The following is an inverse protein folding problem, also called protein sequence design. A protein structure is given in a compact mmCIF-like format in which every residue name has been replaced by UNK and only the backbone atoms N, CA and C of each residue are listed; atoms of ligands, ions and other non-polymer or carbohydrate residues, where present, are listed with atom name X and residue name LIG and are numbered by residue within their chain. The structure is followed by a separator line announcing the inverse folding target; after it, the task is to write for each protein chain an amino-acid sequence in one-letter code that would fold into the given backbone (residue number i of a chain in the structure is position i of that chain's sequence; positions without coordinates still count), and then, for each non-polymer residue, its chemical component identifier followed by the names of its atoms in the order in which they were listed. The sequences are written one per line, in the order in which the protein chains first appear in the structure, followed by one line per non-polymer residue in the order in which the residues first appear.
data_IF_980960091439
#
_entry.id   IF_980960091439
#
_cell.length_a   1.000
_cell.length_b   1.000
_cell.length_c   1.000
_cell.angle_alpha   90.00
_cell.angle_beta   90.00
_cell.angle_gamma   90.00
#
_symmetry.space_group_name_H-M   'P 1'
#
loop_
_entity.id
_entity.type
_entity.pdbx_description
1 polymer ?
#
# COMPACT_ATOMS: atom_id res chain seq x y z
N UNK A 1 19.31 25.20 -1.25
CA UNK A 1 18.08 24.34 -1.05
C UNK A 1 18.45 22.82 -1.19
N UNK A 2 19.45 22.48 -1.94
CA UNK A 2 19.33 21.04 -2.30
C UNK A 2 20.23 19.82 -0.62
N UNK A 3 20.91 21.03 -0.21
CA UNK A 3 21.93 20.11 0.93
C UNK A 3 21.20 20.15 2.28
N UNK A 4 19.72 20.70 2.52
CA UNK A 4 19.13 20.68 4.18
C UNK A 4 18.23 19.25 4.00
N UNK A 5 17.51 19.04 2.72
CA UNK A 5 16.54 17.92 2.81
C UNK A 5 17.14 16.48 2.44
N UNK A 6 19.18 16.42 1.51
CA UNK A 6 19.55 15.38 1.72
C UNK A 6 20.22 15.01 2.88
N UNK A 7 21.00 15.89 3.81
CA UNK A 7 21.22 15.72 4.94
C UNK A 7 19.96 15.07 6.08
N UNK A 8 18.94 15.52 6.56
CA UNK A 8 17.40 15.19 6.81
C UNK A 8 17.03 13.43 6.20
N UNK A 9 17.02 13.69 4.87
CA UNK A 9 17.38 11.74 4.25
C UNK A 9 18.16 11.08 5.06
N UNK A 10 19.51 11.35 5.05
CA UNK A 10 20.24 10.39 5.47
C UNK A 10 20.61 10.57 6.61
N UNK A 11 20.12 11.66 7.98
CA UNK A 11 19.83 11.11 9.25
C UNK A 11 18.62 10.01 9.21
N UNK A 12 17.30 10.11 8.73
CA UNK A 12 16.56 9.05 8.68
C UNK A 12 16.91 7.89 8.21
N UNK A 13 17.67 7.79 7.14
CA UNK A 13 18.47 6.40 6.75
C UNK A 13 19.15 5.67 7.74
N UNK A 14 20.08 6.52 8.96
CA UNK A 14 20.63 6.35 10.11
C UNK A 14 19.51 5.30 11.05
N UNK A 15 18.73 5.89 11.20
CA UNK A 15 17.63 5.30 12.26
C UNK A 15 16.57 4.47 11.66
N UNK A 16 16.71 3.76 10.61
CA UNK A 16 15.69 2.90 10.03
C UNK A 16 15.01 1.66 10.78
N UNK A 17 16.16 1.45 11.58
CA UNK A 17 16.36 0.00 12.63
C UNK A 17 15.42 -0.13 14.15
N UNK A 18 15.37 1.47 14.60
CA UNK A 18 14.72 2.33 15.24
C UNK A 18 12.95 2.77 15.17
N UNK A 19 13.16 3.36 14.01
CA UNK A 19 11.80 3.77 13.15
C UNK A 19 10.87 2.21 13.04
N UNK A 20 11.91 1.43 12.51
CA UNK A 20 11.17 -0.11 12.31
C UNK A 20 10.71 -0.65 13.38
N UNK A 21 11.19 -0.26 14.67
CA UNK A 21 10.72 -1.21 16.32
C UNK A 21 11.75 -1.75 16.85
N UNK A 22 13.14 -1.61 16.27
CA UNK A 22 14.19 -2.58 16.68
C UNK A 22 13.48 -2.97 18.55
N UNK A 23 13.41 -1.45 19.09
CA UNK A 23 13.34 -0.66 20.42
C UNK A 23 11.99 -0.81 20.97
N UNK A 24 10.91 -1.41 20.30
CA UNK A 24 9.74 -1.32 20.24
C UNK A 24 8.85 0.10 20.48
N UNK A 25 9.78 0.84 19.71
CA UNK A 25 9.44 2.50 19.84
C UNK A 25 9.13 3.62 20.98
N UNK A 26 9.99 2.69 21.75
CA UNK A 26 10.02 3.52 23.16
C UNK A 26 11.07 4.76 23.48
N UNK A 27 10.01 5.68 23.94
CA UNK A 27 10.35 7.56 23.66
C UNK A 27 10.06 8.07 22.38
N UNK A 28 9.49 7.34 21.40
CA UNK A 28 9.01 7.96 20.20
C UNK A 28 7.73 8.29 19.59
N UNK A 29 6.82 7.58 20.73
CA UNK A 29 5.55 7.95 19.89
C UNK A 29 4.91 9.21 21.50
N UNK A 30 5.00 9.15 22.66
CA UNK A 30 4.99 10.71 23.56
C UNK A 30 6.02 11.16 24.04
N UNK A 31 6.12 12.40 23.71
CA UNK A 31 5.84 13.11 22.12
C UNK A 31 6.49 12.73 21.15
N UNK A 32 5.24 12.11 19.96
CA UNK A 32 5.09 12.00 19.14
C UNK A 32 6.89 11.97 17.76
N UNK A 33 7.41 11.96 17.99
CA UNK A 33 8.75 11.69 17.15
C UNK A 33 8.47 12.04 15.79
N UNK A 34 9.20 13.32 14.84
CA UNK A 34 8.13 13.11 13.50
C UNK A 34 9.04 12.52 12.86
N UNK A 35 10.16 12.12 12.78
CA UNK A 35 10.53 11.02 12.18
C UNK A 35 9.65 9.56 11.74
N UNK A 36 9.47 9.24 13.20
CA UNK A 36 8.15 8.16 13.12
C UNK A 36 6.79 8.78 12.54
N UNK A 37 6.65 9.70 12.86
CA UNK A 37 5.16 10.14 12.30
C UNK A 37 5.22 10.10 10.54
N UNK A 38 6.49 10.45 9.91
CA UNK A 38 6.57 10.76 8.66
C UNK A 38 6.16 9.20 8.15
N UNK A 39 7.28 8.19 9.12
CA UNK A 39 7.06 6.85 8.54
C UNK A 39 6.23 6.37 8.73
N UNK A 40 5.30 6.93 9.59
CA UNK A 40 4.30 5.70 9.76
C UNK A 40 3.30 6.53 8.54
N UNK A 41 2.96 7.49 8.45
CA UNK A 41 2.60 7.94 7.75
C UNK A 41 2.38 7.28 5.98
N UNK A 42 3.57 6.90 5.64
CA UNK A 42 4.35 6.68 4.47
C UNK A 42 3.86 5.18 4.44
N UNK A 43 4.26 4.10 5.43
CA UNK A 43 3.14 3.01 5.44
C UNK A 43 1.70 2.81 5.68
N UNK A 44 0.93 3.67 5.75
CA UNK A 44 -0.47 4.36 5.67
C UNK A 44 -0.55 4.47 4.59
N UNK A 45 0.36 4.94 3.99
CA UNK A 45 -0.50 5.96 2.37
C UNK A 45 -0.31 4.72 1.57
N UNK A 46 0.95 3.46 1.86
CA UNK A 46 1.01 2.38 1.04
C UNK A 46 -0.20 1.29 1.31
N UNK A 47 -0.96 1.36 2.19
CA UNK A 47 -2.18 0.37 2.67
C UNK A 47 -3.21 1.11 1.98
N UNK A 48 -2.83 2.38 2.11
CA UNK A 48 -4.12 3.25 1.37
C UNK A 48 -4.09 2.60 0.00
N UNK A 49 -3.18 2.76 -0.93
CA UNK A 49 -3.15 2.50 -2.39
C UNK A 49 -3.75 1.19 -2.52
N UNK A 50 -3.47 0.29 -2.25
CA UNK A 50 -4.34 -0.96 -2.17
C UNK A 50 -6.05 -1.12 -2.65
N UNK A 51 -6.29 0.00 -1.24
CA UNK A 51 -7.68 0.55 -1.87
C UNK A 51 -8.01 0.93 -2.30
N UNK A 52 -7.26 2.23 -2.90
CA UNK A 52 -7.91 3.03 -4.15
C UNK A 52 -7.69 2.67 -5.32
N UNK A 53 -6.64 1.51 -5.31
CA UNK A 53 -6.56 1.17 -6.63
C UNK A 53 -7.38 -0.35 -6.81
N UNK A 54 -8.33 -1.15 -5.84
CA UNK A 54 -9.22 -2.30 -5.91
C UNK A 54 -10.31 -1.71 -6.47
N UNK A 55 -10.63 -2.41 -7.32
CA UNK A 55 -11.97 -2.56 -8.19
C UNK A 55 -13.31 -3.25 -7.28
N UNK A 56 -13.66 -2.55 -6.38
CA UNK A 56 -15.23 -2.17 -5.92
C UNK A 56 -16.49 -2.30 -6.36
N UNK A 57 -16.08 -2.61 -7.91
CA UNK A 57 -17.59 -1.83 -8.90
C UNK A 57 -18.06 -3.41 -9.19
N UNK A 58 -19.07 -3.73 -8.53
CA UNK A 58 -19.81 -4.93 -8.82
C UNK A 58 -20.62 -5.21 -9.94
N UNK A 59 -20.53 -4.54 -10.98
CA UNK A 59 -21.60 -4.45 -12.24
C UNK A 59 -19.99 -4.55 -13.38
N UNK A 60 -18.56 -4.29 -13.04
CA UNK A 60 -17.37 -4.86 -13.33
C UNK A 60 -16.89 -5.82 -13.28
N UNK A 61 -16.86 -6.65 -15.05
CA UNK A 61 -16.40 -8.35 -15.10
C UNK A 61 -14.52 -7.74 -14.26
N UNK A 62 -13.70 -6.94 -13.74
CA UNK A 62 -12.74 -6.86 -12.80
C UNK A 62 -13.11 -6.71 -11.64
N UNK A 63 -14.33 -6.87 -11.56
CA UNK A 63 -14.07 -6.72 -9.36
C UNK A 63 -13.31 -7.53 -9.25
N UNK A 64 -12.82 -6.97 -7.92
CA UNK A 64 -11.58 -7.93 -7.06
C UNK A 64 -10.62 -7.91 -7.81
N UNK A 65 -10.11 -6.65 -8.63
CA UNK A 65 -8.74 -7.02 -9.33
C UNK A 65 -8.72 -5.62 -8.90
N UNK A 66 -6.83 -5.07 -9.56
CA UNK A 66 -6.62 -3.72 -9.53
C UNK A 66 -6.94 -3.10 -10.88
N UNK A 67 -7.30 -2.03 -10.63
CA UNK A 67 -7.53 -1.30 -11.76
C UNK A 67 -6.49 -0.81 -12.30
N UNK A 68 -5.21 -0.77 -11.73
CA UNK A 68 -4.10 -0.02 -12.65
C UNK A 68 -2.99 -1.49 -12.84
N UNK A 69 -2.16 -1.29 -13.97
CA UNK A 69 -1.29 -1.64 -13.77
C UNK A 69 -0.12 -2.05 -12.85
N UNK A 70 0.72 -2.73 -12.67
CA UNK A 70 1.85 -2.82 -11.65
C UNK A 70 2.90 -1.67 -11.98
N UNK A 71 3.00 -1.49 -13.25
CA UNK A 71 4.25 -0.17 -13.92
C UNK A 71 3.04 0.87 -13.46
N UNK A 72 2.03 1.20 -13.02
CA UNK A 72 1.58 3.01 -13.18
C UNK A 72 0.85 2.76 -11.92
N UNK A 73 0.48 1.69 -10.87
CA UNK A 73 -0.29 1.60 -9.85
C UNK A 73 -0.19 2.76 -8.67
N UNK A 74 1.16 2.92 -8.17
CA UNK A 74 1.66 4.11 -7.29
C UNK A 74 1.22 5.51 -7.88
N UNK A 75 1.70 5.18 -9.66
CA UNK A 75 1.73 6.81 -9.92
C UNK A 75 -0.17 7.09 -9.79
N UNK A 76 -0.53 6.48 -10.29
CA UNK A 76 -2.01 6.86 -10.76
C UNK A 76 -2.95 6.56 -9.17
N UNK A 77 -2.43 6.07 -8.01
CA UNK A 77 -2.76 6.20 -6.98
C UNK A 77 -2.37 7.18 -6.19
N UNK A 78 -1.08 8.11 -7.13
CA UNK A 78 -0.60 9.89 -6.65
C UNK A 78 0.38 9.30 -5.24
N UNK A 79 0.92 8.36 -5.40
CA UNK A 79 2.31 8.41 -4.38
C UNK A 79 3.39 8.27 -4.73
N UNK A 80 3.51 8.68 -6.55
CA UNK A 80 4.89 9.45 -7.15
C UNK A 80 5.34 10.42 -6.81
N UNK A 81 4.23 11.55 -7.08
CA UNK A 81 4.57 13.08 -7.06
C UNK A 81 4.63 13.54 -5.60
N UNK A 82 5.78 13.98 -5.19
CA UNK A 82 6.21 14.82 -4.10
C UNK A 82 5.96 13.42 -2.93
N UNK A 83 6.68 12.34 -2.94
CA UNK A 83 7.10 11.20 -2.25
C UNK A 83 8.31 11.04 -2.15
N UNK A 84 9.03 11.45 -1.18
CA UNK A 84 10.65 11.79 -1.28
C UNK A 84 11.18 9.89 -1.21
N UNK A 85 10.59 8.83 -0.95
CA UNK A 85 10.44 7.29 -1.24
C UNK A 85 10.16 6.89 -2.68
N UNK A 86 11.08 6.16 -2.97
CA UNK A 86 10.86 5.28 -4.52
C UNK A 86 10.26 4.07 -4.42
N UNK A 87 9.67 3.73 -4.76
CA UNK A 87 9.21 1.89 -4.91
C UNK A 87 8.53 1.37 -6.34
N UNK A 88 8.82 0.31 -6.64
CA UNK A 88 8.37 -0.59 -7.80
C UNK A 88 7.36 -1.82 -7.19
N UNK A 89 6.37 -1.52 -8.11
CA UNK A 89 5.52 -2.38 -7.75
C UNK A 89 6.46 -4.13 -8.36
N UNK A 90 6.57 -5.11 -7.91
CA UNK A 90 7.62 -6.05 -8.47
C UNK A 90 6.47 -7.30 -8.73
N UNK A 91 5.34 -7.68 -8.10
CA UNK A 91 4.57 -8.43 -8.06
C UNK A 91 2.87 -8.34 -7.38
N UNK A 92 1.92 -8.68 -7.70
CA UNK A 92 0.39 -8.47 -7.52
C UNK A 92 0.09 -10.15 -6.70
N UNK A 93 -0.42 -9.79 -5.08
CA UNK A 93 -0.58 -11.40 -4.70
C UNK A 93 -2.03 -11.40 -4.69
N UNK A 94 -2.40 -12.64 -4.91
CA UNK A 94 -3.95 -12.49 -4.79
C UNK A 94 -4.64 -13.48 -3.88
N UNK A 95 -5.64 -13.50 -3.27
CA UNK A 95 -6.30 -14.27 -2.51
C UNK A 95 -7.46 -15.14 -2.94
N UNK A 96 -7.65 -16.19 -2.30
CA UNK A 96 -8.89 -16.75 -2.14
C UNK A 96 -9.17 -17.34 -0.58
N UNK A 97 -10.68 -17.82 -0.58
CA UNK A 97 -10.61 -18.90 0.68
C UNK A 97 -11.60 -19.96 0.63
N UNK A 98 -11.47 -21.20 0.61
CA UNK A 98 -11.94 -22.68 0.79
C UNK A 98 -13.13 -22.27 1.54
N UNK A 99 -13.23 -21.42 2.19
CA UNK A 99 -14.86 -21.71 3.11
C UNK A 99 -15.46 -20.15 2.31
N UNK A 100 -16.72 -19.66 3.06
CA UNK A 100 -17.71 -18.95 2.80
C UNK A 100 -17.28 -17.83 3.45
N UNK A 101 -17.10 -16.79 2.92
CA UNK A 101 -16.39 -15.43 3.69
C UNK A 101 -17.79 -14.54 3.47
N UNK A 102 -17.57 -13.31 4.09
CA UNK A 102 -18.20 -11.97 4.02
C UNK A 102 -17.93 -11.18 2.57
N UNK A 103 -18.65 -10.72 1.70
CA UNK A 103 -18.25 -10.25 0.75
C UNK A 103 -17.47 -9.22 0.90
N UNK A 104 -17.20 -8.60 2.06
CA UNK A 104 -16.20 -7.74 2.59
C UNK A 104 -14.40 -7.86 2.21
N UNK A 105 -14.37 -9.19 2.31
CA UNK A 105 -12.94 -10.00 2.15
C UNK A 105 -12.81 -10.49 1.05
N UNK A 106 -14.03 -10.99 0.22
CA UNK A 106 -13.96 -11.88 -1.10
C UNK A 106 -15.32 -10.95 -1.96
N UNK A 107 -15.22 -9.84 -2.67
CA UNK A 107 -15.72 -9.56 -3.92
C UNK A 107 -15.84 -10.71 -4.72
N UNK A 108 -17.20 -10.79 -5.03
CA UNK A 108 -17.67 -11.44 -6.46
C UNK A 108 -18.66 -10.70 -7.42
N UNK A 109 -17.86 -10.72 -8.81
CA UNK A 109 -18.84 -10.14 -9.99
C UNK A 109 -20.55 -10.20 -9.76
N UNK A 110 -21.23 -9.83 -10.46
CA UNK A 110 -22.63 -9.97 -10.61
C UNK A 110 -22.53 -10.38 -12.13
N UNK A 111 -21.26 -10.15 -12.29
CA UNK A 111 -21.63 -10.61 -14.51
C UNK A 111 -21.24 -12.06 -14.30
N UNK A 112 -21.25 -12.42 -15.41
CA UNK A 112 -21.24 -14.19 -15.79
C UNK A 112 -20.01 -14.40 -16.34
N UNK A 113 -19.63 -13.05 -16.95
CA UNK A 113 -18.41 -13.13 -17.19
C UNK A 113 -17.14 -12.50 -17.11
N UNK A 114 -17.13 -12.91 -15.17
CA UNK A 114 -16.13 -12.42 -14.57
C UNK A 114 -14.86 -12.97 -14.80
N UNK A 115 -13.38 -11.66 -14.53
CA UNK A 115 -12.70 -12.22 -14.78
C UNK A 115 -11.62 -13.20 -14.03
N UNK A 116 -12.52 -13.31 -12.65
CA UNK A 116 -11.95 -14.46 -11.76
C UNK A 116 -13.47 -14.38 -11.10
N UNK A 117 -13.76 -16.15 -10.41
CA UNK A 117 -15.07 -16.06 -9.54
C UNK A 117 -14.56 -16.54 -8.14
N UNK A 118 -13.27 -16.87 -7.90
CA UNK A 118 -12.70 -17.55 -6.53
C UNK A 118 -11.48 -16.38 -6.05
N UNK A 119 -10.74 -15.81 -6.84
CA UNK A 119 -10.11 -14.74 -6.25
C UNK A 119 -10.20 -13.57 -6.47
N UNK A 120 -9.44 -12.31 -5.29
CA UNK A 120 -9.18 -10.97 -5.34
C UNK A 120 -7.60 -10.92 -5.27
N UNK A 121 -7.60 -9.80 -6.27
CA UNK A 121 -5.91 -9.03 -5.57
C UNK A 121 -6.42 -8.60 -4.25
N UNK A 122 -5.52 -8.66 -3.60
CA UNK A 122 -4.93 -8.43 -1.79
C UNK A 122 -4.12 -7.00 -1.83
N UNK A 123 -3.14 -7.81 -2.29
CA UNK A 123 -1.89 -6.34 -1.90
C UNK A 123 -0.74 -6.35 -3.35
N UNK A 124 0.37 -5.57 -2.97
CA UNK A 124 0.87 -5.65 -3.87
C UNK A 124 2.75 -6.10 -3.55
N UNK A 125 3.61 -6.55 -4.13
CA UNK A 125 4.52 -6.02 -3.30
C UNK A 125 5.69 -5.27 -3.94
N UNK A 126 6.40 -4.27 -3.26
CA UNK A 126 6.52 -2.95 -3.66
C UNK A 126 8.25 -3.49 -4.02
#
# INVERSE_FOLDING_TARGET
MVGVEENGRMYRSKRWRLLSGENKWKNLLHPLDSDLQKYLIHYGAMAQATNDAFDLDLLSKYVGSSKFSRKNMLSRVGLVKGNPYKYKVVKFIYATSAITVPKSFILKSMSEDSWCKESNWMDTLL
#
